data_IF_548706709747
#
_entry.id   IF_548706709747
#
_cell.length_a   1.000
_cell.length_b   1.000
_cell.length_c   1.000
_cell.angle_alpha   90.00
_cell.angle_beta   90.00
_cell.angle_gamma   90.00
#
_symmetry.space_group_name_H-M   'P 1'
#
loop_
_entity.id
_entity.type
_entity.pdbx_description
1 polymer ?
#
# COMPACT_ATOMS: atom_id res chain seq x y z
N UNK A 1 -21.01 5.98 16.00
CA UNK A 1 -19.93 5.08 16.84
C UNK A 1 -18.78 6.01 17.75
N UNK A 2 -18.82 6.35 18.98
CA UNK A 2 -17.73 6.33 19.58
C UNK A 2 -16.33 5.32 19.84
N UNK A 3 -15.24 5.33 19.75
CA UNK A 3 -14.39 4.36 19.89
C UNK A 3 -14.93 3.07 21.22
N UNK A 4 -15.30 4.00 22.12
CA UNK A 4 -15.94 2.51 23.12
C UNK A 4 -16.95 1.97 22.13
N UNK A 5 -17.64 1.82 21.77
CA UNK A 5 -18.64 1.20 20.70
C UNK A 5 -17.84 -0.04 19.76
N UNK A 6 -16.89 -0.16 19.71
CA UNK A 6 -16.22 -1.08 18.96
C UNK A 6 -15.96 -2.73 20.05
N UNK A 7 -16.25 -3.75 18.94
CA UNK A 7 -16.42 -4.56 19.87
C UNK A 7 -15.04 -4.69 20.05
N UNK A 8 -14.63 -5.51 21.70
CA UNK A 8 -13.31 -6.44 21.82
C UNK A 8 -13.13 -7.60 20.35
N UNK A 9 -12.56 -7.41 19.69
CA UNK A 9 -13.16 -9.00 19.10
C UNK A 9 -11.70 -9.93 19.54
N UNK A 10 -11.34 -9.86 20.49
CA UNK A 10 -10.49 -10.53 21.03
C UNK A 10 -11.02 -11.18 21.94
N UNK A 11 -12.09 -10.92 22.57
CA UNK A 11 -13.01 -11.21 23.56
C UNK A 11 -14.03 -12.24 22.71
N UNK A 12 -14.71 -11.38 21.90
CA UNK A 12 -15.40 -12.13 20.92
C UNK A 12 -15.54 -13.34 19.65
N UNK A 13 -14.34 -13.27 19.27
CA UNK A 13 -13.81 -14.11 18.42
C UNK A 13 -12.52 -14.48 19.02
N UNK A 14 -11.11 -14.36 18.52
CA UNK A 14 -9.95 -14.30 18.92
C UNK A 14 -8.86 -13.66 18.77
N UNK A 15 -7.93 -13.82 19.30
CA UNK A 15 -6.31 -12.37 18.70
C UNK A 15 -5.75 -12.31 17.11
N UNK A 16 -6.05 -13.71 16.54
CA UNK A 16 -5.69 -13.47 15.26
C UNK A 16 -7.48 -13.26 14.19
N UNK A 17 -7.98 -12.55 14.68
CA UNK A 17 -8.85 -12.33 14.16
C UNK A 17 -9.27 -11.34 13.49
N UNK A 18 -9.80 -11.26 12.18
CA UNK A 18 -9.33 -10.20 10.63
C UNK A 18 -10.81 -10.14 9.97
N UNK A 19 -11.57 -9.24 10.24
CA UNK A 19 -13.13 -8.95 9.23
C UNK A 19 -12.76 -9.08 7.63
N UNK A 20 -11.49 -9.17 6.87
CA UNK A 20 -11.00 -8.95 5.66
C UNK A 20 -11.77 -9.94 4.79
N UNK A 21 -11.46 -11.20 5.12
CA UNK A 21 -12.33 -12.39 4.18
C UNK A 21 -13.66 -12.78 4.19
N UNK A 22 -14.45 -11.98 5.09
CA UNK A 22 -15.72 -11.86 5.01
C UNK A 22 -16.19 -10.32 4.67
N UNK A 23 -15.82 -9.06 4.00
CA UNK A 23 -15.85 -8.47 3.30
C UNK A 23 -15.52 -7.50 2.23
N UNK A 24 -13.83 -8.11 1.91
CA UNK A 24 -13.22 -7.72 0.93
C UNK A 24 -12.11 -8.94 0.22
N UNK A 25 -12.66 -8.64 -1.62
CA UNK A 25 -11.98 -9.41 -2.46
C UNK A 25 -10.70 -8.24 -3.23
N UNK A 26 -9.39 -8.91 -3.56
CA UNK A 26 -8.45 -8.13 -4.03
C UNK A 26 -8.14 -8.91 -5.46
N UNK A 27 -8.02 -7.67 -6.53
CA UNK A 27 -7.12 -8.19 -7.59
C UNK A 27 -5.97 -7.31 -7.58
N UNK A 28 -5.05 -8.18 -7.94
CA UNK A 28 -3.88 -7.85 -8.02
C UNK A 28 -3.41 -7.14 -9.44
N UNK A 29 -1.91 -6.43 -9.46
CA UNK A 29 -1.93 -6.09 -10.64
C UNK A 29 -1.19 -7.32 -11.89
N UNK A 30 -1.11 -8.41 -11.11
CA UNK A 30 -0.32 -10.06 -11.96
C UNK A 30 -2.07 -10.42 -12.56
N UNK A 31 -3.49 -9.35 -12.36
CA UNK A 31 -4.28 -10.23 -12.53
C UNK A 31 -4.55 -11.69 -11.24
N UNK A 32 -4.12 -11.58 -10.94
CA UNK A 32 -3.89 -12.36 -10.01
C UNK A 32 -5.17 -12.19 -7.91
N UNK A 33 -6.17 -13.07 -7.98
CA UNK A 33 -7.32 -12.96 -6.85
C UNK A 33 -6.14 -13.15 -5.61
N UNK A 34 -6.61 -12.32 -4.80
CA UNK A 34 -5.60 -11.91 -3.53
C UNK A 34 -7.02 -11.84 -2.61
N UNK A 35 -6.68 -12.46 -1.25
CA UNK A 35 -7.43 -12.07 0.17
C UNK A 35 -6.98 -11.02 0.62
N UNK A 36 -5.17 -10.81 0.93
CA UNK A 36 -5.12 -9.25 1.10
C UNK A 36 -3.71 -8.96 0.51
N UNK A 37 -3.74 -7.47 0.51
CA UNK A 37 -2.69 -6.72 -0.26
C UNK A 37 -1.45 -6.59 0.63
N UNK A 38 -0.99 -6.73 2.30
CA UNK A 38 -0.28 -7.09 2.84
C UNK A 38 -0.09 -8.71 3.35
N UNK A 39 -0.75 -9.24 2.71
CA UNK A 39 -0.22 -11.05 2.94
C UNK A 39 0.92 -11.36 1.97
N UNK A 40 2.10 -12.18 2.57
CA UNK A 40 3.20 -12.75 1.51
C UNK A 40 3.33 -13.77 1.86
N UNK A 41 2.76 -14.75 0.94
CA UNK A 41 1.93 -14.68 -0.30
C UNK A 41 0.57 -14.46 -0.09
N UNK A 42 -0.23 -13.61 -0.44
CA UNK A 42 -2.05 -13.10 -0.44
C UNK A 42 -2.43 -14.25 -1.47
N UNK A 43 -2.17 -14.91 -2.39
CA UNK A 43 -2.67 -15.36 -4.00
C UNK A 43 -3.56 -16.56 -3.07
N UNK A 44 -5.06 -16.45 -3.95
CA UNK A 44 -5.89 -17.42 -3.90
C UNK A 44 -5.77 -18.31 -5.02
N UNK A 45 -5.98 -20.13 -4.59
CA UNK A 45 -5.98 -20.68 -5.40
C UNK A 45 -6.80 -21.70 -5.60
N UNK A 46 -7.34 -22.67 -6.65
CA UNK A 46 -8.46 -23.91 -6.66
C UNK A 46 -7.98 -25.21 -6.07
N UNK A 47 -8.97 -25.96 -5.94
CA UNK A 47 -9.09 -27.20 -5.10
C UNK A 47 -7.16 -28.22 -5.69
N UNK A 48 -7.32 -27.27 -7.22
CA UNK A 48 -5.80 -28.25 -7.77
C UNK A 48 -4.65 -27.59 -7.81
N UNK A 49 -4.55 -26.63 -6.75
CA UNK A 49 -3.53 -25.65 -6.48
C UNK A 49 -2.85 -24.67 -7.64
N UNK A 50 -4.08 -23.86 -8.25
CA UNK A 50 -3.62 -23.37 -9.34
C UNK A 50 -3.73 -21.87 -8.96
N UNK A 51 -2.88 -21.24 -9.35
CA UNK A 51 -3.75 -19.58 -8.92
C UNK A 51 -4.70 -19.41 -9.91
N UNK A 52 -5.82 -18.37 -9.01
CA UNK A 52 -7.06 -18.18 -9.50
C UNK A 52 -6.31 -16.28 -9.90
N UNK A 53 -6.94 -16.58 -11.53
CA UNK A 53 -6.90 -15.13 -12.11
C UNK A 53 -7.80 -14.66 -13.24
N UNK A 54 -7.82 -13.40 -13.20
CA UNK A 54 -8.95 -12.69 -14.10
C UNK A 54 -9.06 -13.62 -15.30
N UNK A 55 -7.98 -14.62 -16.04
CA UNK A 55 -7.83 -15.15 -17.22
C UNK A 55 -8.24 -16.17 -17.03
N UNK A 56 -9.23 -17.13 -15.68
CA UNK A 56 -8.93 -18.51 -15.87
C UNK A 56 -9.69 -18.77 -14.85
N UNK A 57 -10.87 -17.68 -13.97
CA UNK A 57 -11.84 -17.81 -12.56
C UNK A 57 -12.38 -16.74 -13.09
N UNK A 58 -13.75 -16.78 -11.90
CA UNK A 58 -14.53 -15.41 -11.85
C UNK A 58 -14.19 -14.85 -10.47
N UNK A 59 -14.55 -13.46 -9.74
CA UNK A 59 -14.80 -13.45 -9.01
C UNK A 59 -15.39 -13.88 -7.39
N UNK A 60 -16.22 -14.33 -7.95
CA UNK A 60 -17.31 -15.00 -7.20
C UNK A 60 -16.63 -16.46 -7.04
N UNK A 61 -15.41 -17.15 -7.62
CA UNK A 61 -14.90 -18.28 -8.14
C UNK A 61 -13.62 -18.15 -6.44
N UNK A 62 -13.19 -17.03 -6.50
CA UNK A 62 -12.03 -16.50 -5.67
C UNK A 62 -12.91 -16.31 -4.65
N UNK A 63 -13.86 -15.59 -4.05
CA UNK A 63 -14.39 -15.14 -2.99
C UNK A 63 -15.07 -16.45 -2.13
N UNK A 64 -15.08 -17.76 -2.34
CA UNK A 64 -15.42 -18.45 -2.17
C UNK A 64 -14.51 -19.63 -2.32
N UNK A 65 -13.05 -19.21 -2.64
CA UNK A 65 -12.03 -20.31 -2.98
C UNK A 65 -11.92 -21.04 -1.72
N UNK A 66 -10.97 -22.69 -1.62
CA UNK A 66 -10.76 -23.64 -0.88
C UNK A 66 -9.84 -21.88 -0.08
N UNK A 67 -9.01 -21.46 -0.27
CA UNK A 67 -8.03 -20.70 0.70
C UNK A 67 -8.80 -20.03 1.54
N UNK A 68 -9.79 -19.26 0.68
CA UNK A 68 -10.89 -18.25 1.40
C UNK A 68 -11.46 -18.85 2.43
N UNK A 69 -12.00 -20.09 2.46
CA UNK A 69 -12.98 -21.05 3.44
C UNK A 69 -11.89 -21.41 4.60
N UNK A 70 -10.60 -21.55 4.07
CA UNK A 70 -9.59 -22.35 5.42
C UNK A 70 -9.28 -20.94 6.06
N UNK A 71 -9.02 -19.65 5.79
CA UNK A 71 -8.63 -18.23 6.34
C UNK A 71 -9.75 -17.99 7.20
N UNK A 72 -10.97 -18.23 6.48
CA UNK A 72 -12.43 -17.92 7.59
C UNK A 72 -12.33 -18.77 8.70
N UNK A 73 -12.19 -20.27 8.50
CA UNK A 73 -11.88 -20.97 9.85
C UNK A 73 -11.30 -21.00 10.56
N UNK A 74 -10.14 -21.07 10.24
CA UNK A 74 -8.71 -20.32 11.13
C UNK A 74 -9.01 -19.06 11.85
N UNK A 75 -9.44 -17.97 11.33
CA UNK A 75 -9.67 -16.53 11.92
C UNK A 75 -10.68 -17.00 13.06
N UNK A 76 -11.31 -17.61 12.92
CA UNK A 76 -12.54 -17.82 14.14
C UNK A 76 -12.00 -18.93 15.21
N UNK A 77 -11.06 -19.58 14.79
CA UNK A 77 -10.44 -20.74 15.93
C UNK A 77 -8.94 -20.24 16.32
N UNK A 78 -8.67 -18.93 16.16
CA UNK A 78 -7.67 -18.53 16.75
C UNK A 78 -6.25 -19.43 16.25
N UNK A 79 -6.55 -19.15 14.83
CA UNK A 79 -4.85 -20.07 14.39
C UNK A 79 -4.32 -18.84 13.56
N UNK A 80 -2.93 -18.69 13.64
CA UNK A 80 -1.97 -17.48 12.90
C UNK A 80 -1.92 -17.97 11.59
N UNK A 81 -2.20 -17.16 11.04
CA UNK A 81 -2.30 -17.64 9.50
C UNK A 81 -0.37 -16.76 9.50
N UNK A 82 0.89 -17.27 8.75
CA UNK A 82 1.66 -17.26 8.37
C UNK A 82 2.08 -16.31 7.38
N UNK A 83 1.48 -16.07 6.52
CA UNK A 83 1.69 -15.17 5.62
C UNK A 83 0.93 -13.58 5.48
N UNK A 84 0.36 -13.51 7.57
CA UNK A 84 -0.19 -12.55 7.66
C UNK A 84 1.04 -11.81 8.75
N UNK A 85 2.10 -12.67 8.94
CA UNK A 85 3.03 -11.38 9.62
C UNK A 85 3.42 -10.17 9.56
N UNK A 86 2.97 -9.66 9.11
CA UNK A 86 3.23 -8.24 8.83
C UNK A 86 2.13 -6.94 9.50
N UNK A 87 1.02 -8.22 9.51
CA UNK A 87 0.44 -7.10 10.85
C UNK A 87 0.98 -7.57 12.01
N UNK A 88 1.62 -8.74 12.56
CA UNK A 88 2.17 -9.18 13.57
C UNK A 88 3.43 -8.08 13.89
N UNK A 89 3.80 -8.05 13.05
CA UNK A 89 5.07 -7.19 13.54
C UNK A 89 4.95 -5.89 13.67
N UNK A 90 3.73 -5.25 13.20
CA UNK A 90 2.79 -4.25 13.66
C UNK A 90 2.98 -3.67 15.07
N UNK A 91 1.69 -4.90 15.54
CA UNK A 91 1.91 -5.14 16.56
C UNK A 91 2.68 -5.28 17.34
N UNK A 92 3.63 -6.17 17.62
CA UNK A 92 4.96 -5.85 18.01
C UNK A 92 5.74 -5.10 18.25
N UNK A 93 5.79 -3.87 17.31
CA UNK A 93 6.53 -2.90 17.46
C UNK A 93 5.46 -1.60 18.01
N UNK A 94 4.29 -2.11 18.55
CA UNK A 94 3.15 -1.00 19.00
C UNK A 94 2.79 0.05 18.13
N UNK A 95 2.42 -0.78 16.98
CA UNK A 95 1.84 0.09 16.19
C UNK A 95 0.37 -0.97 15.79
N UNK A 96 -0.79 0.27 15.87
CA UNK A 96 -2.16 -0.52 15.40
C UNK A 96 -2.14 -1.06 14.34
N UNK A 97 -2.54 -2.72 13.41
CA UNK A 97 -2.25 -3.05 12.81
C UNK A 97 -3.08 -3.04 11.16
N UNK A 98 -3.05 -3.09 10.47
CA UNK A 98 -3.42 -3.27 9.43
C UNK A 98 -5.07 -4.24 9.57
N UNK A 99 -5.04 -5.26 10.27
CA UNK A 99 -5.75 -6.16 10.34
C UNK A 99 -6.85 -5.04 11.71
N UNK A 100 -6.31 -4.84 12.84
CA UNK A 100 -6.71 -4.01 13.89
C UNK A 100 -7.47 -2.79 13.35
N UNK A 101 -7.09 -1.90 12.38
CA UNK A 101 -7.87 -1.10 11.43
C UNK A 101 -8.96 -1.58 11.09
N UNK A 102 -8.56 -2.53 9.85
CA UNK A 102 -10.14 -2.70 8.91
C UNK A 102 -11.07 -3.67 10.09
N UNK A 103 -10.52 -4.32 11.21
CA UNK A 103 -12.00 -4.63 12.01
C UNK A 103 -12.41 -3.50 12.62
N UNK A 104 -11.79 -2.30 13.05
CA UNK A 104 -12.53 -1.30 13.65
C UNK A 104 -13.02 -0.03 12.51
N UNK A 105 -12.85 -0.26 11.33
CA UNK A 105 -13.19 0.41 10.71
C UNK A 105 -14.43 -0.07 10.05
N UNK A 106 -14.68 -1.38 9.50
CA UNK A 106 -15.69 -2.36 9.42
C UNK A 106 -16.98 -2.54 10.05
N UNK A 107 -16.24 -2.56 11.17
CA UNK A 107 -17.54 -2.14 12.50
C UNK A 107 -18.41 -1.19 12.46
N UNK A 108 -17.71 0.12 11.87
CA UNK A 108 -17.95 1.50 12.50
C UNK A 108 -18.98 1.62 10.99
N UNK A 109 -18.54 0.89 9.87
CA UNK A 109 -19.42 1.25 8.44
C UNK A 109 -20.39 0.07 8.49
N UNK A 110 -20.43 -0.85 9.25
CA UNK A 110 -21.40 -1.94 9.11
C UNK A 110 -22.23 -2.28 10.10
N UNK A 111 -21.64 -1.83 11.49
CA UNK A 111 -22.18 -2.34 12.56
C UNK A 111 -21.37 -3.76 13.09
N UNK A 112 -21.28 -4.31 14.09
CA UNK A 112 -21.16 -5.14 14.99
C UNK A 112 -21.86 -6.25 14.51
N UNK A 113 -23.02 -6.16 14.54
CA UNK A 113 -24.28 -7.32 14.05
C UNK A 113 -23.85 -7.92 12.81
N UNK A 114 -24.02 -6.83 11.41
CA UNK A 114 -23.93 -7.25 10.52
C UNK A 114 -22.58 -8.31 10.14
N UNK A 115 -21.28 -7.82 10.82
CA UNK A 115 -20.08 -8.65 10.82
C UNK A 115 -20.48 -10.13 11.76
N UNK A 116 -21.05 -10.52 12.93
CA UNK A 116 -21.88 -11.34 13.66
C UNK A 116 -22.07 -12.27 12.62
N UNK A 117 -23.08 -11.38 11.90
CA UNK A 117 -24.20 -12.39 10.70
C UNK A 117 -23.30 -13.11 9.64
N UNK A 118 -22.56 -12.19 9.23
CA UNK A 118 -20.84 -13.02 8.14
C UNK A 118 -20.59 -13.60 8.76
N UNK A 119 -20.24 -13.82 9.64
CA UNK A 119 -19.05 -15.03 10.75
C UNK A 119 -20.37 -16.06 10.60
N UNK A 120 -21.43 -15.90 11.59
CA UNK A 120 -22.60 -16.88 11.75
C UNK A 120 -22.99 -17.89 10.15
N UNK A 121 -23.43 -17.11 9.40
CA UNK A 121 -23.65 -17.02 7.99
C UNK A 121 -22.37 -18.35 7.15
N UNK A 122 -21.33 -18.28 7.57
CA UNK A 122 -19.79 -18.98 7.01
C UNK A 122 -19.48 -19.92 8.20
N UNK A 123 -19.97 -20.00 9.01
CA UNK A 123 -19.61 -20.84 10.37
C UNK A 123 -20.68 -22.33 9.72
N UNK A 124 -21.79 -21.85 9.03
CA UNK A 124 -23.45 -22.75 8.93
C UNK A 124 -23.14 -23.51 7.85
N UNK A 125 -21.91 -23.03 6.74
CA UNK A 125 -22.49 -23.03 5.45
C UNK A 125 -21.20 -23.74 4.99
N UNK A 126 -20.25 -24.31 6.00
CA UNK A 126 -18.94 -25.07 5.31
C UNK A 126 -18.11 -23.66 4.39
N UNK A 127 -17.86 -22.16 5.89
CA UNK A 127 -17.06 -21.50 5.32
C UNK A 127 -17.47 -20.76 4.17
N UNK A 128 -18.33 -21.03 3.45
CA UNK A 128 -18.99 -20.92 2.20
C UNK A 128 -19.70 -19.54 2.47
N UNK A 129 -19.51 -18.26 1.92
CA UNK A 129 -20.25 -16.97 2.27
C UNK A 129 -21.27 -16.46 1.01
N UNK A 130 -22.69 -15.99 1.13
CA UNK A 130 -23.25 -15.96 0.17
C UNK A 130 -23.71 -14.70 -0.16
N UNK A 131 -23.26 -13.63 0.77
CA UNK A 131 -23.10 -12.45 1.00
C UNK A 131 -21.95 -11.87 0.43
N UNK A 132 -22.59 -10.55 -0.77
CA UNK A 132 -21.49 -10.02 -1.48
C UNK A 132 -20.36 -9.35 -0.66
N UNK A 133 -19.63 -9.56 -0.97
CA UNK A 133 -17.98 -8.34 -0.70
C UNK A 133 -18.66 -7.27 -0.70
N UNK A 134 -18.31 -6.50 0.52
CA UNK A 134 -18.56 -4.87 0.59
C UNK A 134 -17.55 -4.19 0.30
N UNK A 135 -16.60 -4.39 -0.13
CA UNK A 135 -15.02 -3.91 -0.42
C UNK A 135 -14.15 -4.61 -1.68
N UNK A 136 -14.04 -3.80 -2.88
CA UNK A 136 -12.69 -4.25 -3.46
C UNK A 136 -11.53 -3.45 -3.66
N UNK A 137 -10.77 -4.33 -3.51
CA UNK A 137 -9.27 -4.00 -3.97
C UNK A 137 -8.78 -4.16 -5.21
N UNK A 138 -8.74 -2.99 -6.23
CA UNK A 138 -8.64 -3.17 -7.93
C UNK A 138 -7.28 -2.19 -8.01
N UNK A 139 -6.62 -3.75 -8.69
CA UNK A 139 -5.40 -3.09 -9.40
C UNK A 139 -5.20 -3.20 -11.03
N UNK A 140 -5.94 -2.67 -11.49
CA UNK A 140 -6.39 -3.35 -12.78
C UNK A 140 -5.70 -2.79 -13.87
N UNK A 141 -3.80 -2.50 -13.68
CA UNK A 141 -3.02 -2.60 -14.42
C UNK A 141 -1.70 -2.08 -13.88
N UNK A 142 -0.28 -2.43 -14.11
CA UNK A 142 1.03 -2.02 -13.98
C UNK A 142 1.11 -0.78 -14.75
N UNK A 143 0.60 -0.32 -15.25
CA UNK A 143 0.70 1.26 -15.96
C UNK A 143 0.64 2.31 -15.07
N UNK A 144 2.11 2.82 -15.02
CA UNK A 144 2.68 3.49 -14.21
C UNK A 144 3.53 4.60 -15.26
N UNK A 145 3.65 5.72 -14.65
CA UNK A 145 4.89 6.57 -15.71
C UNK A 145 5.90 7.15 -14.62
N UNK A 146 6.35 6.31 -13.60
CA UNK A 146 6.99 6.47 -12.24
C UNK A 146 8.04 4.82 -12.04
N UNK A 147 9.55 5.42 -11.72
CA UNK A 147 10.44 4.03 -11.16
C UNK A 147 10.95 4.45 -10.20
N UNK A 148 9.90 4.22 -9.03
CA UNK A 148 10.53 4.65 -7.75
C UNK A 148 11.20 3.31 -7.32
N UNK A 149 12.32 3.46 -6.30
CA UNK A 149 13.40 2.68 -6.52
C UNK A 149 13.39 1.43 -5.37
N UNK A 150 12.19 1.70 -4.48
CA UNK A 150 11.30 0.28 -3.76
C UNK A 150 10.58 -0.23 -4.91
N UNK A 151 9.94 0.07 -5.74
CA UNK A 151 8.90 -0.54 -6.86
C UNK A 151 9.39 -1.18 -7.47
N UNK A 152 9.11 -2.88 -7.97
CA UNK A 152 9.06 -3.96 -8.86
C UNK A 152 8.53 -3.09 -10.18
N UNK A 153 8.71 -4.70 -10.84
CA UNK A 153 7.75 -4.62 -12.42
C UNK A 153 6.76 -5.02 -12.66
N UNK A 154 6.15 -5.65 -11.14
CA UNK A 154 4.80 -6.23 -10.94
C UNK A 154 3.62 -4.42 -10.82
N UNK A 155 4.25 -3.72 -10.27
CA UNK A 155 3.83 -2.31 -9.69
C UNK A 155 4.34 -1.18 -10.65
N UNK A 156 4.87 -1.38 -11.49
CA UNK A 156 5.34 -0.03 -12.68
C UNK A 156 5.79 -0.49 -14.01
N UNK A 157 5.32 -0.25 -15.20
CA UNK A 157 5.53 -0.49 -16.67
C UNK A 157 6.64 0.30 -16.93
N UNK A 158 6.93 1.18 -16.10
CA UNK A 158 8.11 1.89 -16.90
C UNK A 158 9.32 1.25 -15.66
N UNK A 159 9.28 0.45 -14.64
CA UNK A 159 10.47 -0.51 -13.99
C UNK A 159 10.45 -1.54 -14.82
N UNK A 160 9.22 -2.51 -15.41
CA UNK A 160 9.47 -3.13 -16.34
C UNK A 160 9.96 -3.36 -17.96
N UNK A 161 10.14 -2.17 -18.31
CA UNK A 161 10.89 -1.23 -19.24
C UNK A 161 12.00 -1.20 -18.85
N UNK A 162 12.51 -0.89 -17.50
CA UNK A 162 14.15 -0.85 -17.15
C UNK A 162 14.04 -2.08 -17.32
N UNK A 163 13.89 -2.86 -16.30
CA UNK A 163 14.68 -4.34 -16.12
C UNK A 163 14.45 -5.21 -17.50
N UNK A 164 14.03 -5.18 -18.41
CA UNK A 164 14.05 -5.72 -19.68
C UNK A 164 15.48 -4.94 -20.46
N UNK A 165 15.58 -3.67 -20.12
CA UNK A 165 17.22 -3.32 -21.11
C UNK A 165 18.53 -3.56 -19.62
N UNK A 166 18.30 -4.39 -18.52
CA UNK A 166 19.32 -4.81 -17.60
C UNK A 166 18.92 -6.10 -17.36
N UNK A 167 18.19 -6.94 -17.24
CA UNK A 167 18.19 -8.11 -16.57
C UNK A 167 19.37 -9.01 -17.52
N UNK A 168 19.14 -9.00 -18.93
CA UNK A 168 20.33 -9.39 -20.07
C UNK A 168 21.38 -8.74 -20.04
N UNK A 169 21.32 -8.06 -19.72
CA UNK A 169 22.91 -7.10 -20.09
C UNK A 169 23.77 -6.25 -18.80
N UNK A 170 23.23 -6.75 -17.58
CA UNK A 170 24.16 -6.60 -16.21
C UNK A 170 24.30 -7.36 -15.67
N UNK A 171 25.45 -7.77 -15.43
CA UNK A 171 25.37 -8.98 -14.37
C UNK A 171 25.24 -8.39 -13.05
N UNK A 172 25.45 -7.65 -12.69
CA UNK A 172 25.22 -7.45 -10.78
C UNK A 172 23.65 -7.11 -10.70
N UNK A 173 23.27 -6.25 -11.42
CA UNK A 173 21.57 -6.24 -12.19
C UNK A 173 20.62 -7.52 -11.87
N UNK A 174 21.37 -8.63 -12.49
CA UNK A 174 20.63 -9.88 -12.35
C UNK A 174 21.11 -10.55 -11.28
N UNK A 175 22.24 -10.24 -10.80
CA UNK A 175 22.67 -11.24 -8.87
C UNK A 175 21.84 -10.93 -8.03
N UNK A 176 21.55 -9.19 -8.02
CA UNK A 176 20.76 -8.83 -7.24
C UNK A 176 19.09 -8.77 -7.19
N UNK A 177 18.90 -8.83 -8.75
CA UNK A 177 17.29 -9.53 -9.02
C UNK A 177 17.18 -10.49 -8.46
N UNK A 178 17.92 -11.65 -8.62
CA UNK A 178 17.64 -13.01 -8.58
C UNK A 178 17.76 -13.30 -7.10
N UNK A 179 18.36 -12.82 -6.19
CA UNK A 179 18.18 -12.67 -4.87
C UNK A 179 17.43 -12.34 -4.18
N UNK A 180 16.54 -10.88 -4.80
CA UNK A 180 15.43 -10.33 -4.32
C UNK A 180 13.98 -11.16 -4.89
N UNK A 181 13.67 -11.17 -5.83
CA UNK A 181 12.88 -11.45 -6.68
C UNK A 181 12.33 -13.30 -7.40
N UNK A 182 13.35 -13.47 -7.26
CA UNK A 182 13.80 -14.79 -8.12
C UNK A 182 14.02 -14.98 -9.68
N UNK A 183 13.50 -15.80 -10.33
CA UNK A 183 13.80 -15.94 -11.67
C UNK A 183 12.92 -14.90 -12.38
N UNK A 184 13.06 -14.56 -13.70
CA UNK A 184 13.32 -13.53 -14.58
C UNK A 184 11.59 -13.46 -14.91
N UNK A 185 10.67 -12.28 -14.82
CA UNK A 185 9.44 -11.96 -15.18
C UNK A 185 8.97 -12.02 -16.69
N UNK A 186 8.79 -13.28 -16.97
CA UNK A 186 8.70 -13.35 -18.50
C UNK A 186 7.00 -12.58 -18.95
N UNK A 187 6.45 -12.67 -17.87
CA UNK A 187 4.92 -12.36 -18.18
C UNK A 187 4.21 -10.70 -18.50
N UNK A 188 5.24 -10.12 -17.89
CA UNK A 188 4.83 -8.26 -18.68
C UNK A 188 4.98 -8.50 -20.35
N UNK A 189 6.00 -9.12 -20.50
CA UNK A 189 6.04 -9.01 -22.09
C UNK A 189 5.07 -9.82 -22.80
N UNK A 190 4.00 -10.65 -21.97
CA UNK A 190 2.98 -11.37 -22.90
C UNK A 190 1.61 -10.68 -23.37
N UNK A 191 1.27 -10.84 -24.42
CA UNK A 191 0.07 -10.10 -24.54
C UNK A 191 -1.28 -10.24 -24.00
N UNK A 192 -1.05 -11.96 -23.51
CA UNK A 192 -2.06 -12.35 -22.91
C UNK A 192 -2.13 -11.43 -21.27
N UNK A 193 -1.41 -11.19 -21.08
CA UNK A 193 -1.14 -10.50 -19.82
C UNK A 193 -2.31 -9.03 -19.55
N UNK A 194 -1.91 -8.41 -20.91
CA UNK A 194 -2.98 -7.38 -20.79
C UNK A 194 -4.46 -8.04 -21.19
N UNK A 195 -4.57 -8.47 -22.09
CA UNK A 195 -6.23 -9.27 -22.21
C UNK A 195 -6.60 -9.68 -21.10
N UNK A 196 -6.48 -9.91 -20.02
CA UNK A 196 -7.03 -10.29 -18.85
C UNK A 196 -7.92 -9.75 -18.12
N UNK A 197 -7.52 -8.06 -18.04
CA UNK A 197 -8.28 -7.18 -17.36
C UNK A 197 -9.43 -6.67 -18.56
N UNK A 198 -9.84 -6.90 -19.90
CA UNK A 198 -10.45 -6.88 -20.38
C UNK A 198 -11.67 -8.04 -20.32
N UNK A 199 -11.32 -9.15 -19.78
CA UNK A 199 -12.56 -10.18 -19.45
C UNK A 199 -13.56 -10.00 -19.26
N UNK A 200 -14.49 -10.34 -19.59
CA UNK A 200 -15.83 -10.36 -19.25
C UNK A 200 -16.16 -10.64 -17.70
N UNK A 201 -15.83 -11.88 -17.40
CA UNK A 201 -15.62 -12.70 -16.07
C UNK A 201 -15.29 -11.47 -15.21
N UNK A 202 -14.18 -10.66 -15.38
CA UNK A 202 -13.86 -9.71 -13.75
C UNK A 202 -15.18 -8.93 -13.86
N UNK A 203 -15.80 -8.30 -14.86
CA UNK A 203 -16.75 -7.15 -15.12
C UNK A 203 -18.44 -7.46 -14.81
N UNK A 204 -18.27 -8.76 -15.19
CA UNK A 204 -19.59 -9.15 -15.07
C UNK A 204 -20.06 -9.18 -12.85
N UNK A 205 -19.04 -9.85 -12.29
CA UNK A 205 -19.02 -10.12 -11.11
C UNK A 205 -19.19 -8.89 -10.04
N UNK A 206 -17.52 -7.94 -11.19
CA UNK A 206 -17.47 -6.55 -10.29
C UNK A 206 -19.25 -5.82 -10.39
N UNK A 207 -19.71 -5.38 -11.54
CA UNK A 207 -20.80 -4.78 -11.48
C UNK A 207 -21.91 -5.25 -10.58
N UNK A 208 -22.13 -6.66 -10.88
CA UNK A 208 -23.39 -6.96 -10.05
C UNK A 208 -22.98 -7.10 -8.34
N UNK A 209 -21.75 -6.51 -7.83
CA UNK A 209 -21.37 -6.80 -6.69
C UNK A 209 -22.01 -4.97 -6.11
N UNK A 210 -22.07 -4.08 -7.26
CA UNK A 210 -21.59 -2.59 -7.14
C UNK A 210 -22.70 -2.32 -6.30
N UNK A 211 -24.45 -2.57 -5.92
CA UNK A 211 -25.06 -1.90 -4.97
C UNK A 211 -24.77 -2.92 -3.45
N UNK A 212 -23.93 -3.50 -3.15
CA UNK A 212 -23.56 -3.87 -1.87
C UNK A 212 -22.17 -3.48 -1.55
N UNK A 213 -21.41 -2.66 -2.33
CA UNK A 213 -20.15 -1.75 -2.18
C UNK A 213 -20.34 -0.87 -1.04
N UNK A 214 -19.69 -0.95 0.00
CA UNK A 214 -19.41 1.14 0.54
C UNK A 214 -17.75 1.09 0.82
N UNK A 215 -16.83 0.76 -0.03
CA UNK A 215 -15.27 0.90 -0.51
C UNK A 215 -15.32 -0.08 -1.97
N UNK A 216 -14.09 1.45 -2.34
CA UNK A 216 -13.49 0.49 -3.43
C UNK A 216 -12.17 0.81 -3.05
N UNK A 217 -11.07 0.40 -2.95
CA UNK A 217 -9.70 0.77 -3.44
C UNK A 217 -9.24 0.47 -4.98
N UNK A 218 -8.61 1.60 -5.15
CA UNK A 218 -8.21 1.91 -7.18
C UNK A 218 -6.43 2.46 -6.52
N UNK A 219 -5.47 1.06 -6.73
CA UNK A 219 -3.99 1.38 -6.65
C UNK A 219 -3.85 0.10 -8.03
N UNK A 220 -2.27 0.14 -8.10
CA UNK A 220 -1.65 -0.70 -8.90
C UNK A 220 -0.68 0.14 -9.59
N UNK A 221 -0.61 0.40 -10.66
CA UNK A 221 0.63 1.47 -11.58
C UNK A 221 0.19 2.94 -10.91
N UNK A 222 -0.01 3.63 -11.74
CA UNK A 222 -0.93 5.08 -11.40
C UNK A 222 -1.93 4.86 -11.64
N UNK A 223 -3.35 5.03 -11.02
CA UNK A 223 -4.36 4.65 -11.14
C UNK A 223 -5.52 5.63 -12.22
N UNK A 224 -4.82 7.00 -12.08
CA UNK A 224 -5.37 7.93 -12.78
C UNK A 224 -4.60 7.69 -14.34
N UNK A 225 -3.91 6.72 -14.38
CA UNK A 225 -3.28 6.22 -15.99
C UNK A 225 -4.53 5.23 -16.50
N UNK A 226 -5.50 4.46 -15.55
CA UNK A 226 -5.63 3.03 -16.05
C UNK A 226 -6.97 3.28 -16.08
N UNK A 227 -7.54 3.36 -17.39
CA UNK A 227 -8.76 3.45 -18.26
C UNK A 227 -9.61 2.76 -17.16
N UNK A 228 -8.82 1.21 -16.85
CA UNK A 228 -10.47 0.48 -16.36
C UNK A 228 -10.01 0.55 -15.00
N UNK A 229 -9.74 1.53 -14.31
CA UNK A 229 -10.15 2.09 -12.88
C UNK A 229 -11.35 2.85 -13.58
N UNK A 230 -11.11 3.88 -14.05
CA UNK A 230 -12.27 5.43 -14.35
C UNK A 230 -13.31 4.35 -15.09
N UNK A 231 -13.34 3.19 -15.86
CA UNK A 231 -14.05 2.38 -16.27
C UNK A 231 -15.27 1.96 -14.87
N UNK A 232 -15.06 1.50 -14.14
CA UNK A 232 -15.62 0.85 -13.09
C UNK A 232 -16.18 1.92 -11.84
N UNK A 233 -15.33 2.92 -11.96
CA UNK A 233 -16.09 4.35 -11.10
C UNK A 233 -17.03 4.45 -11.79
N UNK A 234 -16.96 5.23 -13.13
CA UNK A 234 -18.47 5.47 -14.09
C UNK A 234 -19.50 4.39 -14.17
N UNK A 235 -19.05 3.32 -14.28
CA UNK A 235 -20.34 2.13 -13.68
C UNK A 235 -21.08 2.22 -12.05
N UNK A 236 -20.27 2.59 -11.60
CA UNK A 236 -20.91 2.82 -10.30
C UNK A 236 -21.65 4.56 -10.26
N UNK A 237 -21.33 5.40 -10.68
CA UNK A 237 -22.27 6.74 -10.86
C UNK A 237 -23.37 5.95 -12.06
N UNK A 238 -22.92 5.42 -12.92
CA UNK A 238 -24.39 5.13 -13.92
C UNK A 238 -25.43 4.22 -13.28
N UNK A 239 -24.65 3.31 -12.42
CA UNK A 239 -26.10 2.46 -11.59
C UNK A 239 -26.87 3.02 -10.55
N UNK A 240 -26.10 4.22 -9.94
CA UNK A 240 -26.70 5.14 -8.93
C UNK A 240 -26.26 4.65 -7.75
N UNK A 241 -24.96 4.42 -7.18
CA UNK A 241 -24.08 3.85 -6.14
C UNK A 241 -22.90 4.67 -5.24
N UNK A 242 -22.46 5.58 -6.19
CA UNK A 242 -21.72 6.33 -5.94
C UNK A 242 -21.32 7.11 -4.70
N UNK A 243 -22.60 8.12 -4.51
CA UNK A 243 -23.28 8.63 -2.96
C UNK A 243 -22.93 7.46 -1.73
N UNK A 244 -22.87 6.08 -1.98
CA UNK A 244 -22.49 5.42 -1.21
C UNK A 244 -21.94 4.66 -0.76
N UNK A 245 -20.51 5.01 -1.91
CA UNK A 245 -19.00 4.22 -2.10
C UNK A 245 -18.03 5.52 -1.47
N UNK A 246 -17.01 4.63 -0.73
CA UNK A 246 -15.68 5.37 -0.80
C UNK A 246 -14.90 4.93 -1.32
N UNK A 247 -14.42 6.16 -1.90
CA UNK A 247 -13.32 5.68 -2.74
C UNK A 247 -11.73 5.59 -2.45
N UNK A 248 -11.03 4.97 -1.77
CA UNK A 248 -9.65 4.86 -1.50
C UNK A 248 -8.44 4.60 -2.22
N UNK A 249 -7.78 5.88 -2.58
CA UNK A 249 -7.06 6.19 -3.68
C UNK A 249 -5.56 6.06 -3.22
N UNK A 250 -4.81 5.18 -3.45
CA UNK A 250 -3.01 5.43 -3.80
C UNK A 250 -2.60 6.35 -5.19
N UNK A 251 -2.20 7.36 -5.30
CA UNK A 251 -1.52 8.15 -6.16
C UNK A 251 -0.21 8.62 -5.64
N UNK A 252 0.29 8.51 -6.56
CA UNK A 252 2.18 9.25 -7.16
C UNK A 252 1.54 10.99 -7.17
N UNK A 253 0.16 11.62 -7.39
CA UNK A 253 -0.16 13.05 -7.92
C UNK A 253 0.04 13.66 -8.70
N UNK A 254 0.94 12.60 -9.44
CA UNK A 254 1.51 13.34 -11.08
C UNK A 254 0.71 13.40 -12.51
N UNK A 255 -0.25 12.34 -12.43
CA UNK A 255 -1.43 12.75 -13.34
C UNK A 255 -2.63 13.35 -12.79
N UNK A 256 -2.91 14.08 -12.25
CA UNK A 256 -4.59 14.56 -11.89
C UNK A 256 -5.04 15.56 -13.29
N UNK A 257 -6.27 15.25 -13.64
CA UNK A 257 -6.99 16.06 -14.72
C UNK A 257 -8.41 16.36 -14.28
N UNK A 258 -8.79 16.95 -15.05
CA UNK A 258 -10.44 17.10 -14.75
C UNK A 258 -11.97 16.60 -14.89
N UNK A 259 -11.24 15.53 -15.93
CA UNK A 259 -12.19 14.87 -15.95
C UNK A 259 -12.43 13.49 -14.85
N UNK A 260 -11.06 13.04 -14.18
CA UNK A 260 -10.81 12.87 -13.07
C UNK A 260 -11.35 13.09 -12.08
N UNK A 261 -11.37 14.25 -11.47
CA UNK A 261 -11.82 15.19 -10.06
C UNK A 261 -13.56 14.88 -10.48
N UNK A 262 -13.72 15.18 -11.66
CA UNK A 262 -15.44 15.00 -12.16
C UNK A 262 -15.61 13.79 -11.64
N UNK A 263 -14.73 12.58 -11.81
CA UNK A 263 -15.63 11.46 -11.46
C UNK A 263 -15.59 11.52 -9.80
N UNK A 264 -14.68 11.74 -9.42
CA UNK A 264 -14.77 11.63 -7.80
C UNK A 264 -15.40 12.33 -7.00
N UNK A 265 -15.49 13.36 -6.97
CA UNK A 265 -16.37 14.59 -6.76
C UNK A 265 -18.17 13.76 -6.38
N UNK A 266 -17.97 13.07 -7.36
CA UNK A 266 -19.37 12.14 -7.21
C UNK A 266 -19.57 11.01 -5.97
N UNK A 267 -18.68 10.48 -5.43
CA UNK A 267 -18.60 9.77 -4.73
C UNK A 267 -18.88 9.96 -3.32
N UNK A 268 -19.23 9.47 -2.13
CA UNK A 268 -19.45 9.87 -0.95
C UNK A 268 -18.37 10.32 -0.05
N UNK A 269 -17.11 9.90 -0.57
CA UNK A 269 -16.13 10.06 0.25
C UNK A 269 -14.76 9.55 -0.19
N UNK A 270 -13.87 10.22 -0.75
CA UNK A 270 -12.47 10.17 -1.09
C UNK A 270 -11.27 10.31 -0.42
N UNK A 271 -10.63 9.00 -0.13
CA UNK A 271 -9.40 8.88 1.13
C UNK A 271 -8.20 8.64 0.39
N UNK A 272 -7.22 10.06 0.22
CA UNK A 272 -6.42 9.72 -0.75
C UNK A 272 -4.88 9.89 -0.17
N UNK A 273 -4.08 8.41 -0.17
CA UNK A 273 -3.11 8.00 0.25
C UNK A 273 -2.09 9.00 -0.84
N UNK A 274 -1.45 9.80 -0.46
CA UNK A 274 -0.71 10.51 -1.40
C UNK A 274 0.62 10.07 -1.29
N UNK A 275 0.93 9.49 -2.20
CA UNK A 275 2.51 8.48 -2.25
C UNK A 275 3.93 9.80 -2.31
N UNK A 276 4.23 10.05 -1.17
CA UNK A 276 5.21 11.05 -0.89
C UNK A 276 6.39 10.32 -0.04
N UNK A 277 7.35 10.40 -0.63
CA UNK A 277 9.04 9.50 0.07
C UNK A 277 9.87 10.79 0.77
N UNK A 278 9.40 12.18 0.54
CA UNK A 278 10.54 13.10 1.32
C UNK A 278 9.28 14.16 0.43
N UNK A 279 10.44 15.16 0.40
CA UNK A 279 9.96 16.74 0.03
C UNK A 279 11.07 17.36 -0.94
N UNK A 280 10.48 17.75 -2.22
CA UNK A 280 11.65 18.33 -3.20
C UNK A 280 12.59 17.34 -3.72
N UNK A 281 13.73 17.49 -3.82
CA UNK A 281 14.30 16.46 -4.26
C UNK A 281 14.33 14.98 -3.66
N UNK A 282 13.96 14.91 -2.46
CA UNK A 282 14.14 13.75 -2.14
C UNK A 282 13.22 12.63 -2.52
N UNK A 283 11.85 13.16 -2.62
CA UNK A 283 10.97 12.91 -3.34
C UNK A 283 11.38 12.28 -5.16
N UNK A 284 11.52 13.67 -5.87
CA UNK A 284 12.07 13.67 -6.96
C UNK A 284 13.72 12.31 -7.37
N UNK A 285 14.54 12.10 -6.19
CA UNK A 285 15.24 11.09 -5.99
C UNK A 285 14.88 9.67 -6.06
N UNK A 286 13.79 9.10 -5.49
CA UNK A 286 13.44 8.09 -5.00
C UNK A 286 12.14 7.91 -6.23
N UNK A 287 11.40 8.68 -6.31
CA UNK A 287 10.34 8.86 -7.10
C UNK A 287 10.11 8.88 -8.90
N UNK A 288 11.48 9.12 -9.34
CA UNK A 288 12.22 9.28 -10.58
C UNK A 288 10.90 8.74 -11.45
N UNK A 289 10.52 9.73 -12.87
CA UNK A 289 10.65 11.11 -13.00
C UNK A 289 9.93 12.35 -12.22
N UNK A 290 9.22 12.10 -11.08
CA UNK A 290 8.37 13.05 -10.82
C UNK A 290 9.15 14.50 -10.72
N UNK A 291 8.49 15.37 -10.68
CA UNK A 291 8.71 16.61 -10.40
C UNK A 291 7.50 17.44 -9.59
N UNK A 292 8.21 17.51 -8.21
CA UNK A 292 7.78 17.99 -6.83
C UNK A 292 6.38 19.09 -7.15
N UNK A 293 6.69 19.97 -8.12
CA UNK A 293 5.96 21.49 -8.24
C UNK A 293 5.05 21.06 -8.98
N UNK A 294 4.89 19.89 -10.18
CA UNK A 294 3.93 19.31 -10.97
C UNK A 294 2.98 18.67 -10.08
N UNK A 295 3.27 17.90 -8.63
CA UNK A 295 2.96 16.95 -8.37
C UNK A 295 2.18 17.38 -7.13
N UNK A 296 2.68 18.51 -6.10
CA UNK A 296 2.53 19.17 -5.41
C UNK A 296 1.02 20.24 -6.25
N UNK A 297 0.77 20.75 -7.39
CA UNK A 297 -0.49 21.59 -7.75
C UNK A 297 -1.86 20.37 -8.14
N UNK A 298 -1.25 19.19 -8.32
CA UNK A 298 -1.95 17.96 -8.75
C UNK A 298 -2.31 17.42 -7.40
N UNK A 299 -1.98 17.68 -6.23
CA UNK A 299 -1.85 17.39 -5.15
C UNK A 299 -3.35 18.00 -4.10
N UNK A 300 -3.08 19.25 -4.68
CA UNK A 300 -3.63 20.78 -4.08
C UNK A 300 -4.70 20.99 -4.61
N UNK A 301 -4.97 20.83 -5.92
CA UNK A 301 -6.08 20.15 -6.72
C UNK A 301 -7.43 19.55 -6.32
N UNK A 302 -7.02 18.18 -5.72
CA UNK A 302 -7.21 17.22 -5.17
C UNK A 302 -8.14 17.49 -3.95
N UNK A 303 -7.19 17.71 -2.68
CA UNK A 303 -7.57 18.39 -1.46
C UNK A 303 -8.63 19.64 -1.50
N UNK A 304 -8.63 20.48 -2.36
CA UNK A 304 -9.72 21.49 -2.63
C UNK A 304 -11.08 20.99 -2.87
N UNK A 305 -11.12 19.02 -2.76
CA UNK A 305 -12.54 18.60 -3.37
C UNK A 305 -13.38 18.75 -2.04
N UNK A 306 -14.88 19.15 -1.78
CA UNK A 306 -15.31 19.12 -0.75
C UNK A 306 -15.23 17.37 0.11
N UNK A 307 -15.14 16.46 -0.50
CA UNK A 307 -15.22 15.00 -0.04
C UNK A 307 -14.19 14.65 -0.18
N UNK A 308 -13.32 15.35 -0.07
CA UNK A 308 -11.44 14.72 -0.37
C UNK A 308 -10.80 14.73 0.74
N UNK A 309 -10.47 13.47 1.67
CA UNK A 309 -9.26 13.74 2.91
C UNK A 309 -8.09 12.81 2.71
N UNK A 310 -7.26 13.24 3.27
CA UNK A 310 -5.74 12.63 2.74
C UNK A 310 -4.96 12.30 3.86
N UNK A 311 -3.56 11.37 3.42
CA UNK A 311 -2.57 10.84 4.16
C UNK A 311 -1.53 11.34 3.32
N UNK A 312 -0.40 11.60 3.45
CA UNK A 312 0.43 10.93 2.90
C UNK A 312 1.51 9.59 3.20
N UNK A 313 1.85 8.89 2.71
CA UNK A 313 1.98 8.01 2.74
C UNK A 313 3.89 7.33 2.26
N UNK A 314 4.65 7.92 3.09
CA UNK A 314 6.08 7.62 2.92
C UNK A 314 6.64 6.15 3.08
N UNK A 315 7.46 5.78 2.33
CA UNK A 315 8.17 4.30 2.66
C UNK A 315 9.38 4.56 3.19
N UNK A 316 9.55 5.00 3.94
CA UNK A 316 10.55 4.34 4.95
C UNK A 316 11.78 3.57 4.47
N UNK A 317 13.02 4.02 3.77
CA UNK A 317 14.23 3.28 3.53
C UNK A 317 15.26 3.98 3.65
N UNK A 318 16.47 3.55 3.29
CA UNK A 318 17.78 4.12 3.44
C UNK A 318 17.71 5.39 2.84
N UNK A 319 17.25 5.45 1.71
CA UNK A 319 17.25 7.02 0.83
C UNK A 319 17.02 8.12 1.55
N UNK A 320 15.96 8.22 2.29
CA UNK A 320 14.99 8.90 3.32
C UNK A 320 15.03 8.93 5.05
N UNK A 321 15.71 8.01 5.23
CA UNK A 321 16.34 8.28 6.69
C UNK A 321 16.32 9.20 7.51
N UNK A 322 17.30 10.44 6.91
CA UNK A 322 17.60 11.28 7.62
C UNK A 322 16.63 12.53 7.22
N UNK A 323 15.63 13.08 6.30
CA UNK A 323 14.42 13.44 5.63
C UNK A 323 12.81 13.06 5.88
N UNK A 324 12.58 11.65 6.35
CA UNK A 324 11.15 11.57 6.36
C UNK A 324 10.64 12.02 7.45
N UNK A 325 10.91 12.79 8.28
CA UNK A 325 10.45 13.65 8.80
C UNK A 325 9.61 15.15 8.14
N UNK A 326 10.35 15.60 7.40
CA UNK A 326 9.93 16.32 6.79
C UNK A 326 8.41 16.28 5.89
N UNK A 327 8.19 15.17 5.74
CA UNK A 327 7.06 14.76 5.40
C UNK A 327 5.72 15.06 6.51
N UNK A 328 5.90 15.11 7.95
CA UNK A 328 5.11 14.88 8.43
C UNK A 328 5.27 16.85 8.85
N UNK A 329 6.25 17.69 9.09
CA UNK A 329 6.30 18.83 8.40
C UNK A 329 5.23 19.81 7.69
N UNK A 330 5.27 19.02 6.55
CA UNK A 330 4.53 19.21 4.99
C UNK A 330 3.08 19.33 5.73
N UNK A 331 2.80 17.89 6.02
CA UNK A 331 1.98 17.69 6.06
C UNK A 331 0.42 18.70 7.24
N UNK A 332 1.34 18.77 8.33
CA UNK A 332 1.31 19.64 9.56
C UNK A 332 0.57 21.26 9.01
N UNK A 333 1.59 21.92 8.22
CA UNK A 333 1.98 22.86 7.76
C UNK A 333 0.59 23.15 6.32
N UNK A 334 0.29 21.91 5.76
CA UNK A 334 -0.48 22.11 4.56
C UNK A 334 -2.33 21.83 5.15
N UNK A 335 -2.15 21.03 5.94
CA UNK A 335 -3.44 21.52 6.94
C UNK A 335 -3.58 22.37 7.38
N UNK A 336 -3.10 22.93 8.38
CA UNK A 336 -2.99 24.65 8.68
C UNK A 336 -3.51 25.56 7.60
N UNK A 337 -3.08 25.81 6.35
CA UNK A 337 -3.18 26.33 5.47
C UNK A 337 -4.45 26.22 4.58
N UNK A 338 -4.49 25.09 4.64
CA UNK A 338 -5.85 24.20 4.13
C UNK A 338 -7.59 24.35 4.84
N UNK A 339 -7.32 23.94 6.17
CA UNK A 339 -8.22 23.87 7.07
C UNK A 339 -8.52 24.78 8.00
N UNK A 340 -7.54 25.16 8.59
CA UNK A 340 -6.96 26.03 9.38
C UNK A 340 -6.11 25.37 10.77
N UNK A 341 -5.65 25.79 11.78
CA UNK A 341 -5.03 25.61 13.31
C UNK A 341 -5.99 24.50 13.96
N UNK A 342 -7.63 24.74 14.39
CA UNK A 342 -7.96 24.47 15.18
C UNK A 342 -9.04 23.72 14.38
N UNK A 343 -8.69 22.94 13.07
CA UNK A 343 -9.27 22.09 12.28
C UNK A 343 -9.21 21.07 12.65
N UNK A 344 -10.67 19.59 13.00
CA UNK A 344 -10.22 18.43 12.76
C UNK A 344 -9.75 17.44 11.85
N UNK A 345 -10.21 17.97 10.91
CA UNK A 345 -9.97 18.01 9.36
C UNK A 345 -7.92 17.96 9.05
N UNK A 346 -7.48 16.91 8.56
CA UNK A 346 -5.99 17.27 8.64
C UNK A 346 -5.35 16.53 7.75
N UNK A 347 -4.46 16.95 7.06
CA UNK A 347 -3.47 15.37 6.65
C UNK A 347 -2.84 14.76 7.29
N UNK A 348 -2.99 12.62 7.63
CA UNK A 348 -2.37 12.44 8.31
C UNK A 348 -0.91 11.93 7.41
N UNK A 349 0.06 11.26 8.16
CA UNK A 349 0.84 10.39 7.77
C UNK A 349 1.09 9.25 8.06
N UNK A 350 1.22 8.07 7.24
CA UNK A 350 1.33 6.92 7.33
C UNK A 350 2.88 6.47 6.74
N UNK A 351 3.59 6.25 7.83
CA UNK A 351 5.20 5.65 7.16
C UNK A 351 4.65 4.14 6.81
N UNK A 352 4.91 3.68 5.91
CA UNK A 352 5.07 2.54 5.59
C UNK A 352 6.97 1.75 5.75
N UNK A 353 6.84 0.55 6.71
CA UNK A 353 8.10 0.36 6.66
C UNK A 353 8.35 -0.43 4.88
N UNK A 354 9.67 -0.62 5.03
CA UNK A 354 9.91 -1.35 4.14
C UNK A 354 11.34 -2.68 4.56
N UNK A 355 10.15 -3.69 4.58
CA UNK A 355 11.00 -5.27 4.45
C UNK A 355 10.95 -6.09 3.55
N UNK A 356 10.67 -5.39 1.76
CA UNK A 356 11.05 -5.53 0.82
C UNK A 356 11.18 -4.43 -0.22
N UNK A 357 11.85 -4.50 -1.14
CA UNK A 357 13.55 -5.31 -0.97
C UNK A 357 14.13 -5.18 0.24
N UNK A 358 14.44 -6.31 0.82
CA UNK A 358 15.39 -6.30 2.12
C UNK A 358 17.35 -5.01 2.00
N UNK A 359 17.46 -5.25 1.28
CA UNK A 359 18.57 -4.21 0.68
C UNK A 359 18.48 -2.30 0.88
N UNK A 360 16.68 -2.18 1.04
CA UNK A 360 16.58 -1.18 1.36
C UNK A 360 16.02 -0.21 2.57
N UNK A 361 16.18 -1.86 3.29
CA UNK A 361 15.81 -1.16 5.03
C UNK A 361 16.45 -1.16 5.55
N UNK A 362 16.46 -0.39 6.16
CA UNK A 362 17.08 0.82 7.40
C UNK A 362 18.13 -0.02 8.46
N UNK A 363 17.36 -1.22 8.78
CA UNK A 363 17.78 -1.81 9.68
C UNK A 363 19.06 -2.55 9.07
N UNK A 364 19.40 -2.32 8.07
CA UNK A 364 20.99 -2.56 7.42
C UNK A 364 21.74 -1.85 7.76
N UNK A 365 21.55 -0.64 7.93
CA UNK A 365 22.17 0.54 9.11
C UNK A 365 22.81 0.01 10.66
N UNK A 366 23.91 0.44 11.10
CA UNK A 366 23.62 0.09 12.63
C UNK A 366 22.75 1.54 13.31
N UNK A 367 22.06 0.67 14.72
CA UNK A 367 21.38 1.39 15.35
C UNK A 367 22.02 2.87 15.78
N UNK A 368 22.81 2.86 15.58
CA UNK A 368 23.16 4.55 16.35
C UNK A 368 23.08 5.49 14.94
N UNK A 369 22.99 5.06 13.87
CA UNK A 369 23.13 5.56 12.56
C UNK A 369 21.55 6.30 12.50
N UNK A 370 20.65 5.16 13.03
CA UNK A 370 19.01 5.30 12.98
C UNK A 370 18.37 6.43 13.77
N UNK A 371 19.47 6.74 14.54
CA UNK A 371 18.77 7.48 16.48
C UNK A 371 18.72 9.07 15.76
N UNK A 372 19.55 9.63 14.77
CA UNK A 372 19.12 10.78 14.43
C UNK A 372 17.56 10.70 13.96
N UNK A 373 17.14 10.03 12.89
CA UNK A 373 15.59 9.53 12.45
C UNK A 373 14.65 9.88 13.47
N UNK A 374 15.28 9.23 14.62
CA UNK A 374 14.15 8.74 16.02
C UNK A 374 14.00 10.16 16.66
N UNK A 375 15.36 10.86 17.01
CA UNK A 375 15.22 11.87 17.81
C UNK A 375 14.15 13.10 17.11
N UNK A 376 14.24 13.21 15.96
CA UNK A 376 13.42 14.16 15.09
C UNK A 376 11.82 13.82 14.56
N UNK A 377 11.78 12.55 14.66
CA UNK A 377 10.05 12.16 15.00
C UNK A 377 9.37 12.17 16.39
N UNK A 378 10.26 11.97 17.34
CA UNK A 378 10.24 12.35 18.57
C UNK A 378 10.30 13.89 19.10
N UNK A 379 10.95 15.01 17.91
CA UNK A 379 10.83 16.29 18.33
C UNK A 379 9.32 16.31 17.65
N UNK A 380 8.90 16.37 16.68
CA UNK A 380 8.10 16.36 16.14
C UNK A 380 6.84 15.87 16.69
N UNK A 381 6.78 15.23 17.46
CA UNK A 381 5.11 14.71 18.51
C UNK A 381 5.49 16.18 19.92
N UNK A 382 6.62 16.59 19.84
CA UNK A 382 6.29 17.47 21.21
C UNK A 382 5.93 18.81 20.47
N UNK A 383 6.39 18.93 19.18
CA UNK A 383 6.27 20.49 18.96
C UNK A 383 5.17 20.94 18.15
N UNK A 384 4.45 19.65 17.52
CA UNK A 384 3.22 19.59 16.37
C UNK A 384 2.17 19.36 16.85
N UNK A 385 0.84 19.92 16.63
CA UNK A 385 -0.39 19.28 17.35
C UNK A 385 -0.72 18.10 15.96
N UNK A 386 -0.51 18.05 15.20
CA UNK A 386 -0.84 16.99 14.28
C UNK A 386 -0.87 15.52 14.96
N UNK A 387 0.86 15.53 15.78
CA UNK A 387 0.28 14.13 16.33
C UNK A 387 -0.72 14.08 17.37
N UNK A 388 -1.36 14.97 18.19
CA UNK A 388 -2.43 14.69 18.74
C UNK A 388 -3.84 14.92 18.41
N UNK A 389 -4.28 15.64 17.06
CA UNK A 389 -5.42 15.53 16.25
C UNK A 389 -5.12 14.12 14.97
N UNK A 390 -4.35 13.52 14.80
CA UNK A 390 -4.46 12.63 13.60
C UNK A 390 -4.05 11.53 14.25
N UNK A 391 -4.48 10.44 13.92
CA UNK A 391 -4.32 8.75 14.97
C UNK A 391 -3.01 8.18 13.86
N UNK A 392 -3.89 8.69 12.18
CA UNK A 392 -2.66 7.90 11.59
C UNK A 392 -1.43 8.28 11.91
N UNK A 393 -1.06 9.85 12.30
CA UNK A 393 0.17 10.26 12.65
C UNK A 393 0.80 10.01 13.57
N UNK A 394 -0.10 9.97 14.69
CA UNK A 394 0.37 9.31 16.34
C UNK A 394 0.74 7.76 15.79
N UNK A 395 0.14 6.90 15.11
CA UNK A 395 0.22 5.44 14.95
C UNK A 395 1.81 5.29 14.12
N UNK A 396 1.75 5.88 13.37
CA UNK A 396 3.37 5.61 12.62
C UNK A 396 4.41 6.45 13.16
N UNK A 397 4.03 7.75 14.03
CA UNK A 397 5.24 7.75 14.83
C UNK A 397 6.08 6.87 15.83
N UNK A 398 4.64 6.73 16.59
CA UNK A 398 4.30 5.44 17.88
C UNK A 398 5.57 4.31 17.21
N UNK A 399 5.10 3.82 16.46
CA UNK A 399 5.77 2.96 15.27
C UNK A 399 6.68 2.79 15.02
N UNK A 400 7.05 3.33 14.41
CA UNK A 400 8.37 4.03 13.58
C UNK A 400 9.41 4.00 14.32
N UNK A 401 9.44 4.61 16.15
CA UNK A 401 10.03 5.48 16.25
C UNK A 401 10.75 3.87 16.98
N UNK A 402 10.06 2.84 17.34
CA UNK A 402 10.04 1.52 17.68
C UNK A 402 11.13 0.68 16.85
N UNK A 403 10.57 0.54 15.60
CA UNK A 403 11.18 -0.07 14.50
C UNK A 403 12.33 0.58 14.28
N UNK A 404 13.23 1.66 14.65
CA UNK A 404 14.44 2.54 14.52
C UNK A 404 15.19 1.86 15.56
N UNK A 405 14.95 1.23 16.77
CA UNK A 405 15.36 0.65 17.91
C UNK A 405 15.72 -0.82 17.33
N UNK A 406 15.23 -1.25 16.37
CA UNK A 406 15.85 -2.88 16.17
C UNK A 406 16.80 -3.56 15.91
N UNK A 407 17.47 -4.26 16.50
CA UNK A 407 18.25 -4.90 16.08
C UNK A 407 18.93 -4.57 14.41
N UNK A 408 20.27 -4.54 14.26
CA UNK A 408 20.87 -4.07 12.89
C UNK A 408 20.25 -6.07 12.47
N UNK A 409 20.36 -6.17 11.05
CA UNK A 409 19.84 -7.19 10.55
C UNK A 409 21.25 -8.25 10.61
N UNK A 410 21.35 -9.12 10.67
CA UNK A 410 22.35 -10.53 10.54
C UNK A 410 22.75 -10.24 9.15
N UNK A 411 22.28 -10.46 8.19
CA UNK A 411 22.76 -10.35 6.41
C UNK A 411 22.97 -8.84 6.04
N UNK A 412 23.24 -7.39 7.32
CA UNK A 412 23.38 -6.53 7.00
C UNK A 412 24.27 -6.15 5.35
N UNK A 413 25.31 -6.91 5.79
CA UNK A 413 26.92 -6.58 4.83
C UNK A 413 26.33 -6.81 3.37
N UNK A 414 25.40 -7.94 3.20
CA UNK A 414 24.86 -8.66 1.84
C UNK A 414 24.17 -7.60 1.28
N UNK A 415 23.53 -7.25 1.97
CA UNK A 415 21.94 -6.36 1.80
C UNK A 415 22.63 -4.93 1.13
N UNK A 416 23.98 -4.32 2.29
CA UNK A 416 24.79 -2.78 1.69
C UNK A 416 25.51 -3.14 0.43
N UNK A 417 26.02 -4.63 0.06
CA UNK A 417 26.61 -4.65 -1.27
C UNK A 417 25.63 -4.52 -2.18
N UNK A 418 24.85 -5.17 -1.99
CA UNK A 418 23.32 -5.14 -3.04
C UNK A 418 22.65 -3.72 -2.80
N UNK A 419 22.27 -3.44 -1.93
CA UNK A 419 22.17 -1.62 -2.00
C UNK A 419 23.21 -0.29 -3.03
N UNK A 420 24.38 -1.29 -2.96
CA UNK A 420 25.41 0.25 -3.01
C UNK A 420 25.49 -0.30 -5.16
N UNK A 421 25.55 -1.38 -5.65
CA UNK A 421 25.38 -2.08 -6.99
C UNK A 421 23.92 -1.58 -7.65
N UNK A 422 22.90 -1.95 -6.90
CA UNK A 422 21.43 -1.28 -7.44
C UNK A 422 21.47 0.41 -7.54
N UNK A 423 21.65 0.99 -6.35
CA UNK A 423 21.96 2.51 -6.24
C UNK A 423 22.67 2.97 -7.74
N UNK A 424 23.76 2.25 -7.67
CA UNK A 424 25.08 2.70 -8.86
C UNK A 424 23.90 2.65 -10.08
N UNK A 425 23.57 1.31 -10.13
CA UNK A 425 23.06 0.88 -11.83
C UNK A 425 21.80 2.05 -12.01
N UNK A 426 21.04 2.32 -10.92
CA UNK A 426 19.60 3.49 -10.99
C UNK A 426 20.07 4.81 -11.14
N UNK A 427 20.93 5.29 -10.04
CA UNK A 427 21.99 6.23 -10.81
C UNK A 427 22.62 6.49 -12.32
N UNK A 428 22.98 5.77 -12.22
CA UNK A 428 23.60 5.74 -14.06
C UNK A 428 22.49 5.40 -15.07
N UNK A 429 21.42 5.10 -14.86
CA UNK A 429 20.54 4.62 -15.95
C UNK A 429 19.51 5.44 -15.71
N UNK A 430 19.47 6.15 -14.57
CA UNK A 430 18.36 7.34 -14.50
C UNK A 430 18.98 9.08 -14.37
N UNK A 431 20.07 8.98 -14.76
CA UNK A 431 21.42 10.26 -14.41
C UNK A 431 20.99 10.97 -13.17
N UNK A 432 20.93 10.17 -12.31
CA UNK A 432 20.74 10.69 -10.72
C UNK A 432 22.10 10.28 -10.07
N UNK A 433 22.22 10.81 -8.86
CA UNK A 433 23.32 10.41 -7.97
C UNK A 433 22.78 10.40 -6.48
N UNK A 434 22.69 9.42 -5.72
CA UNK A 434 22.40 9.51 -4.13
C UNK A 434 23.18 10.35 -3.56
N UNK A 435 24.68 10.57 -3.93
CA UNK A 435 25.33 11.46 -3.14
C UNK A 435 25.34 12.84 -3.39
N UNK A 436 24.42 13.32 -4.15
CA UNK A 436 23.94 14.78 -4.24
C UNK A 436 22.45 14.99 -3.12
N UNK A 437 22.17 14.15 -2.95
CA UNK A 437 21.34 13.99 -1.92
C UNK A 437 21.52 13.59 -0.35
N UNK A 438 22.29 12.84 -0.21
CA UNK A 438 22.89 12.58 1.31
C UNK A 438 24.42 11.95 0.95
N UNK A 439 25.54 12.90 0.65
CA UNK A 439 27.04 12.27 0.63
C UNK A 439 27.37 11.74 2.11
N UNK A 440 27.19 12.01 2.97
CA UNK A 440 27.91 11.47 4.19
C UNK A 440 27.57 9.87 4.25
N UNK A 441 26.24 9.92 3.93
CA UNK A 441 25.22 8.52 4.39
C UNK A 441 26.02 7.23 3.53
N UNK A 442 25.97 8.26 2.18
CA UNK A 442 26.18 6.95 1.13
C UNK A 442 28.17 6.66 1.26
N UNK A 443 28.46 7.49 1.67
CA UNK A 443 29.99 6.75 2.31
C UNK A 443 30.38 6.54 3.16
N UNK A 444 29.83 6.97 4.03
CA UNK A 444 29.68 5.79 5.62
C UNK A 444 29.22 4.48 4.78
N UNK A 445 28.10 3.97 4.48
CA UNK A 445 27.63 3.03 4.14
C UNK A 445 28.84 2.29 3.48
N UNK A 446 29.43 2.86 1.97
CA UNK A 446 30.73 2.42 1.55
C UNK A 446 32.03 1.69 2.28
N UNK A 447 32.14 2.40 3.37
CA UNK A 447 33.13 2.30 4.65
C UNK A 447 32.67 1.16 5.36
N UNK A 448 31.53 1.18 6.00
CA UNK A 448 30.68 0.25 6.58
C UNK A 448 31.23 -1.54 5.54
N UNK A 449 30.58 -1.04 3.94
CA UNK A 449 31.07 -2.86 3.47
C UNK A 449 32.22 -3.01 3.66
N UNK A 450 32.91 -2.26 2.92
CA UNK A 450 35.03 -2.42 3.07
C UNK A 450 35.22 -2.51 4.23
N UNK A 451 34.95 -2.16 5.59
CA UNK A 451 35.86 -2.54 6.39
C UNK A 451 34.97 -4.58 6.98
#
# INVERSE_FOLDING_TARGET
>A
MTDEDIPDYNKEYSKSFCVYPWVSLMVNTSGTLNYCCIAKPGILRDEKQRQLTLGNSTLEEGWNSPRMKELREMMVKGDIVDECEHCFLQEKIGKKSFREMHNDEWTRKLGADEIHRRVEETSDNDWKITSDPVYLDLRLSNLCNLKCRMCSPHNSSQIAKEHKKLFDKDDDYTDVWKKTWGDNLKWFTDKGYVKQFYSDNLWEDAKKWIPGLRKIYITGGEPTLIKHNTDFLGECIKQGYADKIEIFLNTNCTNINEAFLEIIKQFSNVVINASLDGIGKTNEYIRYPSNWNDLEINYLDMLNLPNVWSNATPVLQIYNLDTIHEVFHYADKMSDQLYGADNTKTIGVDILINTHPAFLDVRNLPVEWRQDCKNKLLEFKEEFTLYDKNFIASNSIDGIVNYLDLPQLDEYKENLEDFIKMTTIQDTTRKQNFSDLNPSLFKRIKELVNG
#
